data_IF_037081739232
#
_entry.id   IF_037081739232
#
_cell.length_a   1.000
_cell.length_b   1.000
_cell.length_c   1.000
_cell.angle_alpha   90.00
_cell.angle_beta   90.00
_cell.angle_gamma   90.00
#
_symmetry.space_group_name_H-M   'P 1'
#
loop_
_entity.id
_entity.type
_entity.pdbx_description
1 polymer ?
#
# COMPACT_ATOMS: atom_id res chain seq x y z
N UNK A 1 -6.49 1.20 -3.36
CA UNK A 1 -7.11 2.04 -2.30
C UNK A 1 -8.06 3.23 -1.77
N UNK A 2 -9.55 2.87 -2.21
CA UNK A 2 -10.36 3.69 -2.75
C UNK A 2 -11.92 3.57 -2.36
N UNK A 3 -11.96 3.46 -1.00
CA UNK A 3 -13.72 2.95 -0.40
C UNK A 3 -14.45 3.90 -1.09
N UNK A 4 -15.95 3.14 -1.02
CA UNK A 4 -15.86 1.88 -0.12
C UNK A 4 -15.54 1.08 -1.08
N UNK A 5 -15.26 0.81 -2.22
CA UNK A 5 -14.72 -0.01 -3.02
C UNK A 5 -13.95 -1.21 -2.29
N UNK A 6 -12.42 -0.76 -2.18
CA UNK A 6 -11.34 -1.11 -1.40
C UNK A 6 -10.85 -1.32 0.39
N UNK A 7 -9.54 -0.29 0.46
CA UNK A 7 -9.20 -0.56 1.28
C UNK A 7 -8.77 1.04 1.68
N UNK A 8 -8.13 1.30 2.66
CA UNK A 8 -7.34 2.91 2.99
C UNK A 8 -6.02 2.28 2.93
N UNK A 9 -5.02 3.69 2.82
CA UNK A 9 -3.98 3.62 3.11
C UNK A 9 -3.22 2.75 4.24
N UNK A 10 -4.17 2.92 5.17
CA UNK A 10 -3.74 2.29 6.85
C UNK A 10 -3.99 0.95 6.90
N UNK A 11 -5.40 0.17 6.22
CA UNK A 11 -5.88 -0.94 5.92
C UNK A 11 -4.58 -1.81 5.11
N UNK A 12 -4.09 -1.13 4.16
CA UNK A 12 -3.03 -1.93 3.28
C UNK A 12 -1.83 -2.17 4.13
N UNK A 13 -0.94 -1.13 4.72
CA UNK A 13 -0.13 -1.02 5.95
C UNK A 13 -0.17 -2.21 7.01
N UNK A 14 -1.45 -2.18 7.61
CA UNK A 14 -1.62 -3.17 8.84
C UNK A 14 -2.07 -4.70 7.83
N UNK A 15 -2.56 -5.13 6.82
CA UNK A 15 -2.84 -6.04 5.99
C UNK A 15 -1.38 -6.54 5.60
N UNK A 16 -0.47 -5.91 5.22
CA UNK A 16 0.94 -5.84 4.58
C UNK A 16 1.87 -6.68 5.69
N UNK A 17 2.09 -5.74 7.18
CA UNK A 17 2.36 -6.33 7.99
C UNK A 17 1.68 -7.77 9.07
N UNK A 18 0.77 -8.27 8.57
CA UNK A 18 0.60 -9.12 8.99
C UNK A 18 1.08 -10.65 8.41
N UNK A 19 1.37 -10.87 6.55
CA UNK A 19 2.06 -11.60 5.84
C UNK A 19 3.15 -11.44 5.24
N UNK A 20 3.41 -10.33 5.53
CA UNK A 20 4.82 -9.53 4.90
C UNK A 20 5.45 -10.04 3.75
N UNK A 21 4.46 -9.94 2.56
CA UNK A 21 5.15 -9.89 1.21
C UNK A 21 6.48 -9.52 0.87
N UNK A 22 7.81 -9.79 0.61
CA UNK A 22 8.45 -9.76 -0.38
C UNK A 22 8.28 -8.15 -1.08
N UNK A 23 6.99 -8.18 -1.54
CA UNK A 23 7.31 -6.95 -2.92
C UNK A 23 5.54 -6.49 -2.68
N UNK A 24 5.36 -5.33 -2.53
CA UNK A 24 4.16 -5.05 -2.33
C UNK A 24 3.42 -3.83 -3.77
N UNK A 25 2.57 -4.53 -4.53
CA UNK A 25 2.51 -3.42 -5.86
C UNK A 25 1.16 -2.73 -5.55
N UNK A 26 0.80 -1.69 -4.58
CA UNK A 26 -0.33 -0.83 -4.45
C UNK A 26 -0.82 -0.77 -5.74
N UNK A 27 -2.21 -1.46 -6.45
CA UNK A 27 -3.08 -1.15 -7.39
C UNK A 27 -4.40 -0.82 -7.23
N UNK A 28 -4.96 -0.67 -8.20
CA UNK A 28 -6.86 -0.47 -8.05
C UNK A 28 -6.94 1.01 -7.28
N UNK A 29 -6.36 2.19 -7.48
CA UNK A 29 -6.06 3.36 -6.38
C UNK A 29 -6.63 4.59 -6.65
N UNK A 30 -7.04 4.17 -7.76
CA UNK A 30 -7.60 5.71 -8.53
C UNK A 30 -6.73 6.98 -8.73
N UNK A 31 -7.61 7.89 -7.34
CA UNK A 31 -6.53 8.91 -7.30
C UNK A 31 -5.87 9.27 -6.03
N UNK A 32 -5.85 8.09 -4.76
CA UNK A 32 -5.31 8.11 -3.97
C UNK A 32 -3.64 8.09 -3.95
N UNK A 33 -3.40 9.06 -2.74
CA UNK A 33 -2.01 9.04 -2.28
C UNK A 33 -1.36 8.65 -1.71
N UNK A 34 -0.51 8.08 -2.86
CA UNK A 34 0.43 6.89 -2.71
C UNK A 34 1.77 7.31 -1.66
N UNK A 35 1.98 8.40 -1.62
CA UNK A 35 3.53 8.79 -0.82
C UNK A 35 2.74 8.31 1.10
N UNK A 36 1.65 8.34 1.31
CA UNK A 36 0.80 8.06 2.50
C UNK A 36 1.14 6.60 3.25
N UNK A 37 0.92 6.29 1.86
CA UNK A 37 1.56 4.06 2.21
C UNK A 37 2.67 3.93 2.09
N UNK A 38 3.49 5.10 1.51
CA UNK A 38 4.83 4.71 1.84
C UNK A 38 5.59 5.11 3.19
N UNK A 39 4.98 6.62 3.62
CA UNK A 39 5.39 6.89 5.19
C UNK A 39 5.07 6.11 6.29
N UNK A 40 3.78 5.36 5.41
CA UNK A 40 3.38 4.38 6.68
C UNK A 40 3.95 2.86 6.73
N UNK A 41 4.82 2.55 5.80
CA UNK A 41 5.40 1.11 5.29
C UNK A 41 7.24 1.44 5.42
N UNK A 42 7.53 2.82 6.00
CA UNK A 42 8.82 2.85 6.03
C UNK A 42 9.73 2.27 7.26
N UNK A 43 9.03 1.59 8.22
CA UNK A 43 9.84 0.74 9.26
C UNK A 43 10.22 -0.57 8.78
N UNK A 44 9.25 -1.04 7.56
CA UNK A 44 8.81 -2.20 7.26
C UNK A 44 10.04 -2.80 6.21
N UNK A 45 11.48 -2.61 6.36
CA UNK A 45 12.58 -3.19 5.84
C UNK A 45 12.52 -4.49 4.81
N UNK A 46 11.96 -5.28 5.39
CA UNK A 46 11.24 -6.16 4.56
C UNK A 46 10.56 -6.56 3.39
N UNK A 47 9.75 -5.21 3.33
CA UNK A 47 8.73 -5.46 2.12
C UNK A 47 9.37 -3.75 1.18
N UNK A 48 9.32 -4.30 0.20
CA UNK A 48 9.66 -3.45 -0.95
C UNK A 48 8.73 -3.32 -1.68
N UNK A 49 7.98 -2.07 -1.35
CA UNK A 49 7.15 -1.05 -1.76
C UNK A 49 6.92 -0.39 -3.15
N UNK A 50 6.54 -0.96 -4.47
CA UNK A 50 6.55 -0.70 -5.86
C UNK A 50 5.48 0.33 -6.02
N UNK A 51 5.40 1.34 -6.18
CA UNK A 51 4.31 1.74 -6.80
C UNK A 51 4.71 2.14 -8.40
N UNK A 52 3.72 1.70 -9.09
CA UNK A 52 3.30 2.06 -10.48
C UNK A 52 2.21 2.64 -10.92
N UNK A 53 2.08 3.46 -11.96
CA UNK A 53 0.99 3.95 -12.62
C UNK A 53 0.20 3.06 -13.29
N UNK A 54 -0.47 2.41 -12.25
CA UNK A 54 -1.73 1.51 -12.89
C UNK A 54 -3.11 2.29 -11.98
N UNK A 55 -3.57 2.72 -13.69
CA UNK A 55 -5.47 3.09 -13.37
C UNK A 55 -5.95 2.59 -13.41
#
# INVERSE_FOLDING_TARGET
>A
MNLPYTMTPEMVADAAGMFRPKVLYPYHQGETDTAKLLALMKDEKDIDVRIRKMK
#
